data_IF_577246987750
#
_entry.id   IF_577246987750
#
_cell.length_a   1.000
_cell.length_b   1.000
_cell.length_c   1.000
_cell.angle_alpha   90.00
_cell.angle_beta   90.00
_cell.angle_gamma   90.00
#
_symmetry.space_group_name_H-M   'P 1'
#
loop_
_entity.id
_entity.type
_entity.pdbx_description
1 polymer ?
#
# COMPACT_ATOMS: atom_id res chain seq x y z
N UNK A 1 27.02 -9.80 -13.23
CA UNK A 1 25.71 -10.03 -12.49
C UNK A 1 24.91 -8.75 -12.36
N UNK A 2 23.63 -8.81 -13.16
CA UNK A 2 22.97 -7.09 -12.99
C UNK A 2 22.42 -7.64 -11.63
N UNK A 3 22.54 -5.92 -10.90
CA UNK A 3 22.32 -5.74 -9.42
C UNK A 3 20.43 -5.25 -10.35
N UNK A 4 19.36 -6.14 -9.59
CA UNK A 4 17.81 -6.44 -9.58
C UNK A 4 18.07 -5.44 -8.46
N UNK A 5 18.53 -4.74 -7.39
CA UNK A 5 18.03 -3.55 -6.91
C UNK A 5 18.89 -2.38 -6.57
N UNK A 6 18.80 -1.33 -6.81
CA UNK A 6 19.84 -0.13 -7.25
C UNK A 6 19.74 0.66 -5.76
N UNK A 7 20.71 1.63 -5.20
CA UNK A 7 20.29 2.66 -4.41
C UNK A 7 19.55 3.38 -4.05
N UNK A 8 18.80 3.23 -3.27
CA UNK A 8 17.23 4.28 -3.04
C UNK A 8 15.88 3.81 -3.40
N UNK A 9 16.15 2.35 -4.03
CA UNK A 9 15.07 1.50 -4.68
C UNK A 9 14.16 1.53 -3.01
N UNK A 10 12.49 1.70 -3.17
CA UNK A 10 12.02 0.93 -1.66
C UNK A 10 11.68 -0.54 -2.53
N UNK A 11 11.93 -1.39 -1.65
CA UNK A 11 11.66 -2.71 -1.62
C UNK A 11 11.05 -3.72 -0.05
N UNK A 12 10.42 -4.89 -0.69
CA UNK A 12 9.93 -5.39 0.63
C UNK A 12 10.68 -7.11 0.15
N UNK A 13 10.78 -6.75 1.68
CA UNK A 13 11.67 -8.06 1.72
C UNK A 13 11.01 -9.19 2.53
N UNK A 14 11.52 -10.27 2.81
CA UNK A 14 11.07 -11.21 4.35
C UNK A 14 12.49 -11.10 4.97
N UNK A 15 12.44 -11.48 6.28
CA UNK A 15 13.67 -11.48 7.21
C UNK A 15 13.82 -12.60 7.28
N UNK A 16 15.07 -13.80 6.29
CA UNK A 16 14.84 -14.97 6.81
C UNK A 16 15.78 -15.23 8.15
N UNK A 17 16.71 -14.59 8.01
CA UNK A 17 17.76 -14.39 9.58
C UNK A 17 18.34 -13.91 10.10
N UNK A 18 19.50 -13.64 10.98
CA UNK A 18 20.43 -13.10 11.19
C UNK A 18 22.01 -14.08 10.97
N UNK A 19 22.30 -13.68 10.70
CA UNK A 19 24.13 -13.89 10.97
C UNK A 19 24.91 -13.41 10.77
N UNK A 20 26.63 -13.49 10.90
CA UNK A 20 27.37 -13.12 11.79
C UNK A 20 27.38 -11.66 11.23
N UNK A 21 27.40 -11.62 9.82
CA UNK A 21 27.46 -10.29 8.39
C UNK A 21 26.38 -9.45 8.43
N UNK A 22 25.28 -9.78 9.61
CA UNK A 22 24.01 -9.30 9.53
C UNK A 22 22.21 -9.72 9.14
N UNK A 23 21.82 -9.20 8.98
CA UNK A 23 20.59 -8.95 8.39
C UNK A 23 19.90 -10.03 6.85
N UNK A 24 19.78 -11.16 7.00
CA UNK A 24 19.69 -11.75 5.40
C UNK A 24 18.12 -11.50 4.89
N UNK A 25 18.01 -11.13 4.22
CA UNK A 25 16.76 -10.79 3.65
C UNK A 25 16.69 -11.33 2.39
N UNK A 26 15.41 -11.99 1.86
CA UNK A 26 14.68 -13.05 0.55
C UNK A 26 13.75 -12.00 -0.02
N UNK A 27 13.30 -12.69 -0.84
CA UNK A 27 12.26 -12.22 -2.03
C UNK A 27 12.15 -13.11 -2.87
N UNK A 28 11.51 -14.12 -2.13
CA UNK A 28 11.48 -15.70 -3.15
C UNK A 28 9.73 -15.43 -4.40
N UNK A 29 8.61 -14.85 -3.54
CA UNK A 29 7.77 -14.57 -4.11
C UNK A 29 7.37 -13.18 -4.76
N UNK A 30 6.27 -13.38 -5.78
CA UNK A 30 5.96 -11.97 -6.29
C UNK A 30 5.56 -10.94 -5.62
N UNK A 31 5.00 -11.21 -4.34
CA UNK A 31 4.67 -10.12 -3.35
C UNK A 31 5.94 -9.52 -2.73
N UNK A 32 6.89 -10.01 -2.85
CA UNK A 32 8.53 -9.58 -2.40
C UNK A 32 8.93 -8.36 -3.83
N UNK A 33 9.46 -7.62 -3.39
CA UNK A 33 10.84 -6.96 -4.27
C UNK A 33 10.58 -5.26 -4.27
N UNK A 34 10.96 -5.11 -5.42
CA UNK A 34 10.74 -3.42 -5.71
C UNK A 34 9.34 -2.86 -6.34
N UNK A 35 8.94 -2.09 -5.07
CA UNK A 35 7.59 -1.40 -4.88
C UNK A 35 7.95 0.38 -5.41
N UNK A 36 6.57 0.08 -6.80
CA UNK A 36 6.86 0.83 -7.93
C UNK A 36 5.34 2.09 -7.58
N UNK A 37 5.25 3.04 -7.82
CA UNK A 37 3.75 3.66 -7.90
C UNK A 37 3.42 3.64 -6.69
N UNK A 38 3.55 4.30 -5.51
CA UNK A 38 2.84 4.52 -4.30
C UNK A 38 3.15 5.50 -3.32
N UNK A 39 3.46 5.52 -2.24
CA UNK A 39 4.46 6.03 -1.24
C UNK A 39 4.38 5.56 0.07
N UNK A 40 5.92 5.61 0.35
CA UNK A 40 5.96 5.05 1.48
C UNK A 40 6.04 5.87 2.79
N UNK A 41 5.31 5.28 3.88
CA UNK A 41 4.94 6.37 5.44
C UNK A 41 5.92 5.27 6.65
N UNK A 42 6.24 6.34 7.58
CA UNK A 42 7.46 6.50 8.45
C UNK A 42 6.25 6.21 9.60
N UNK A 43 5.78 5.43 10.13
CA UNK A 43 5.21 5.27 11.79
C UNK A 43 5.74 4.62 12.89
N UNK A 44 5.44 5.21 13.73
CA UNK A 44 6.11 4.22 14.96
C UNK A 44 5.81 2.90 15.31
N UNK A 45 6.72 2.17 14.83
CA UNK A 45 6.67 0.70 15.00
C UNK A 45 5.45 0.27 16.25
N UNK A 46 5.42 0.55 17.39
CA UNK A 46 4.89 -0.09 18.38
C UNK A 46 2.68 0.18 18.27
N UNK A 47 2.82 0.99 16.81
CA UNK A 47 1.58 1.58 16.57
C UNK A 47 1.00 0.52 15.66
N UNK A 48 1.86 0.09 14.73
CA UNK A 48 1.60 -1.39 13.90
C UNK A 48 0.89 -2.56 14.45
N UNK A 49 0.14 -2.89 13.96
CA UNK A 49 -0.42 -4.54 15.18
C UNK A 49 -0.22 -5.41 14.67
N UNK A 50 1.12 -6.00 15.12
CA UNK A 50 1.59 -7.66 14.40
C UNK A 50 0.11 -8.42 14.08
N UNK A 51 0.10 -8.85 12.67
CA UNK A 51 -0.76 -9.74 12.27
C UNK A 51 -0.40 -10.49 11.53
N UNK A 52 -0.62 -11.79 11.31
CA UNK A 52 0.08 -13.09 10.55
C UNK A 52 -0.25 -12.03 9.03
N UNK A 53 -0.99 -11.60 8.52
CA UNK A 53 -1.31 -10.46 7.02
C UNK A 53 -0.93 -9.27 7.41
N UNK A 54 0.07 -9.29 6.28
CA UNK A 54 0.92 -7.78 6.36
C UNK A 54 0.70 -7.32 4.88
N UNK A 55 -0.02 -7.94 4.04
CA UNK A 55 -0.66 -7.63 2.73
C UNK A 55 -2.07 -7.37 2.26
N UNK A 56 -2.31 -6.06 1.95
CA UNK A 56 -3.79 -6.04 2.23
C UNK A 56 -3.96 -5.47 0.31
N UNK A 57 -4.91 -5.99 -0.30
CA UNK A 57 -5.18 -5.76 -1.49
C UNK A 57 -6.89 -4.83 -1.36
N UNK A 58 -6.86 -3.53 -1.42
CA UNK A 58 -8.07 -3.02 -1.07
C UNK A 58 -8.78 -2.42 -2.91
N UNK A 59 -9.55 -4.21 -3.40
CA UNK A 59 -9.75 -3.96 -5.04
C UNK A 59 -11.09 -2.72 -5.36
N UNK A 60 -11.90 -2.26 -4.26
CA UNK A 60 -12.22 -1.44 -4.09
C UNK A 60 -12.12 -0.09 -4.74
N UNK A 61 -10.98 0.74 -4.25
CA UNK A 61 -10.22 1.28 -4.26
C UNK A 61 -8.51 1.55 -5.72
N UNK A 62 -8.64 0.14 -5.70
CA UNK A 62 -7.77 -0.17 -6.60
C UNK A 62 -5.96 0.43 -6.11
N UNK A 63 -5.80 0.12 -4.69
CA UNK A 63 -4.85 0.58 -4.26
C UNK A 63 -4.53 -1.09 -3.29
N UNK A 64 -3.24 -0.99 -3.48
CA UNK A 64 -2.49 -2.00 -1.86
C UNK A 64 -1.78 -1.66 -1.06
N UNK A 65 -2.17 -2.30 0.16
CA UNK A 65 -1.61 -1.76 1.31
C UNK A 65 -0.75 -2.70 2.07
N UNK A 66 0.60 -2.27 2.35
CA UNK A 66 1.61 -3.11 3.25
C UNK A 66 2.03 -2.79 4.48
N UNK A 67 1.48 -3.15 5.72
CA UNK A 67 1.34 -2.38 6.85
C UNK A 67 3.07 -3.43 7.48
N UNK A 68 4.13 -2.90 7.49
CA UNK A 68 5.36 -3.38 8.11
C UNK A 68 5.38 -3.33 9.69
N UNK A 69 6.11 -4.53 10.27
CA UNK A 69 6.28 -4.49 11.58
C UNK A 69 7.57 -3.37 12.18
N UNK A 70 7.91 -3.24 11.30
CA UNK A 70 9.41 -2.45 11.47
C UNK A 70 8.40 -0.75 11.39
N UNK A 71 7.19 -0.58 10.95
CA UNK A 71 7.09 0.79 11.19
C UNK A 71 6.79 1.48 9.75
N UNK A 72 7.15 1.04 8.63
CA UNK A 72 7.18 1.29 7.44
C UNK A 72 5.84 0.78 6.40
N UNK A 73 5.25 1.42 6.52
CA UNK A 73 3.64 1.15 5.76
C UNK A 73 3.84 1.74 4.16
N UNK A 74 3.78 0.78 2.99
CA UNK A 74 3.52 1.22 1.80
C UNK A 74 1.71 1.13 1.41
N UNK A 75 1.51 1.83 0.14
CA UNK A 75 0.65 2.37 -0.09
C UNK A 75 0.82 2.47 -1.77
N UNK A 76 0.16 1.29 -2.13
CA UNK A 76 0.45 1.97 -3.98
C UNK A 76 -0.48 1.59 -4.76
N UNK A 77 -0.86 1.71 -6.45
CA UNK A 77 -1.13 0.99 -6.82
C UNK A 77 -1.13 -0.46 -7.31
N UNK A 78 -2.51 -1.00 -6.72
CA UNK A 78 -3.04 -2.38 -7.26
C UNK A 78 -2.22 -2.49 -8.63
N UNK A 79 -1.35 -3.95 -8.77
CA UNK A 79 -1.27 -4.43 -9.99
C UNK A 79 -1.19 -5.22 -10.26
N UNK A 80 -2.46 -5.59 -11.38
CA UNK A 80 -2.56 -7.60 -11.48
C UNK A 80 -0.89 -7.99 -12.00
N UNK A 81 -0.37 -8.94 -11.68
CA UNK A 81 0.45 -9.41 -12.41
C UNK A 81 0.25 -10.03 -13.50
N UNK A 82 0.65 -9.78 -14.54
CA UNK A 82 0.44 -10.27 -16.39
C UNK A 82 0.07 -11.75 -16.35
N UNK A 83 0.44 -12.80 -14.95
CA UNK A 83 0.15 -14.13 -15.37
C UNK A 83 -0.69 -14.66 -14.97
N UNK A 84 -2.69 -13.82 -14.87
CA UNK A 84 -3.05 -14.36 -14.28
C UNK A 84 -4.26 -14.27 -15.77
N UNK A 85 -3.77 -13.49 -16.59
CA UNK A 85 -4.89 -12.75 -18.25
C UNK A 85 -4.07 -14.04 -18.67
N UNK A 86 -4.41 -15.96 -19.00
CA UNK A 86 -3.95 -16.51 -19.62
C UNK A 86 -5.20 -17.52 -19.26
N UNK A 87 -6.26 -17.61 -19.97
CA UNK A 87 -7.13 -18.19 -20.17
C UNK A 87 -8.40 -17.87 -20.86
N UNK A 88 -8.89 -17.03 -21.79
CA UNK A 88 -9.92 -17.42 -22.93
C UNK A 88 -10.00 -16.43 -23.76
N UNK A 89 -9.59 -16.83 -24.74
CA UNK A 89 -9.66 -16.47 -26.42
C UNK A 89 -8.87 -17.18 -27.31
N UNK A 90 -9.75 -18.27 -28.03
CA UNK A 90 -9.30 -18.21 -29.63
C UNK A 90 -8.32 -17.84 -30.57
N UNK A 91 -7.58 -18.82 -31.30
CA UNK A 91 -6.77 -18.66 -32.31
C UNK A 91 -7.40 -17.75 -33.34
N UNK A 92 -6.75 -17.16 -34.12
CA UNK A 92 -6.59 -16.32 -35.48
C UNK A 92 -5.23 -15.70 -35.68
N UNK A 93 -5.00 -16.41 -36.65
CA UNK A 93 -3.47 -16.23 -37.54
C UNK A 93 -3.32 -15.31 -37.93
N UNK A 94 -1.81 -15.30 -38.02
CA UNK A 94 -0.65 -14.86 -38.51
C UNK A 94 -0.29 -13.48 -38.93
N UNK A 95 0.99 -12.45 -38.72
CA UNK A 95 1.86 -12.59 -39.88
C UNK A 95 3.16 -12.11 -39.26
N UNK A 96 4.28 -12.31 -39.62
CA UNK A 96 5.78 -12.10 -39.66
C UNK A 96 5.94 -10.65 -39.36
N UNK A 97 6.64 -9.49 -38.42
CA UNK A 97 7.93 -8.60 -39.35
C UNK A 97 8.36 -8.42 -37.54
N UNK A 98 9.86 -8.28 -38.03
CA UNK A 98 10.72 -7.66 -37.13
C UNK A 98 10.62 -6.43 -36.65
N UNK A 99 10.24 -6.12 -35.31
CA UNK A 99 10.42 -4.92 -34.50
C UNK A 99 11.16 -5.26 -33.41
N UNK A 100 12.58 -4.53 -33.84
CA UNK A 100 13.58 -4.25 -32.47
C UNK A 100 13.17 -4.38 -31.51
N UNK A 101 14.39 -4.98 -30.70
CA UNK A 101 14.66 -4.64 -29.20
C UNK A 101 14.37 -3.45 -28.25
N UNK A 102 13.97 -2.33 -28.85
CA UNK A 102 13.76 -1.35 -28.01
C UNK A 102 12.55 -0.59 -27.81
N UNK A 103 11.37 -1.67 -27.65
CA UNK A 103 10.44 -1.16 -27.15
C UNK A 103 10.04 -1.43 -25.59
N UNK A 104 10.99 -2.28 -24.82
CA UNK A 104 11.15 -2.65 -23.66
C UNK A 104 11.11 -1.55 -22.41
N UNK A 105 11.56 -0.19 -22.95
CA UNK A 105 11.63 0.51 -22.04
C UNK A 105 10.84 2.14 -21.69
N UNK A 106 9.64 1.60 -23.14
CA UNK A 106 8.68 2.85 -23.12
C UNK A 106 7.35 2.37 -22.21
N UNK A 107 7.36 0.80 -21.84
CA UNK A 107 5.63 0.64 -20.84
C UNK A 107 5.66 0.76 -19.62
N UNK A 108 6.72 1.88 -19.07
CA UNK A 108 7.06 2.10 -17.74
C UNK A 108 6.26 3.64 -17.31
N UNK A 109 5.63 3.83 -18.01
CA UNK A 109 4.63 5.61 -18.16
C UNK A 109 3.16 5.26 -18.43
N UNK A 110 2.72 4.09 -17.55
CA UNK A 110 1.47 4.56 -17.86
C UNK A 110 1.46 4.88 -16.41
N UNK A 111 1.10 6.53 -16.47
CA UNK A 111 0.49 6.80 -15.48
C UNK A 111 -0.81 6.66 -14.43
N UNK A 112 -0.20 6.28 -12.91
CA UNK A 112 -1.55 5.81 -12.08
C UNK A 112 -2.92 6.91 -12.44
N UNK A 113 -3.68 6.44 -12.37
CA UNK A 113 -5.18 6.75 -12.69
C UNK A 113 -5.28 8.08 -11.66
N UNK A 114 -6.19 8.89 -11.96
CA UNK A 114 -6.22 10.33 -10.85
C UNK A 114 -6.97 9.50 -10.32
N UNK A 115 -7.96 9.29 -9.69
CA UNK A 115 -8.77 8.55 -8.75
C UNK A 115 -8.16 7.90 -7.90
N UNK A 116 -7.23 6.94 -8.33
CA UNK A 116 -6.65 5.92 -7.38
C UNK A 116 -5.30 6.58 -6.59
N UNK A 117 -4.96 7.66 -7.63
CA UNK A 117 -4.06 8.46 -6.42
C UNK A 117 -4.39 9.28 -5.68
N UNK A 118 -5.41 10.26 -6.07
CA UNK A 118 -6.43 10.32 -4.66
C UNK A 118 -6.75 9.31 -3.55
N UNK A 119 -7.00 8.45 -4.00
CA UNK A 119 -7.14 7.40 -2.47
C UNK A 119 -5.86 6.67 -2.17
N UNK A 120 -4.35 7.12 -2.53
CA UNK A 120 -3.24 6.69 -2.03
C UNK A 120 -3.30 7.71 -1.41
N UNK A 121 -3.44 8.99 -1.64
CA UNK A 121 -3.16 10.60 -0.72
C UNK A 121 -4.07 10.23 0.34
N UNK A 122 -5.39 9.93 0.07
CA UNK A 122 -6.22 9.66 1.55
C UNK A 122 -5.87 8.65 2.73
N UNK A 123 -5.40 7.64 1.68
CA UNK A 123 -5.02 6.71 2.92
C UNK A 123 -4.02 6.92 3.42
N UNK A 124 -3.40 7.68 2.57
CA UNK A 124 -1.52 8.44 3.52
C UNK A 124 -1.92 9.24 4.46
N UNK A 125 -2.79 9.99 4.06
CA UNK A 125 -3.42 10.90 5.10
C UNK A 125 -4.45 10.19 6.63
N UNK A 126 -4.94 9.30 5.99
CA UNK A 126 -5.16 8.68 7.48
C UNK A 126 -4.69 8.03 8.29
N UNK A 127 -3.45 7.42 7.65
CA UNK A 127 -2.49 6.65 8.72
C UNK A 127 -1.46 8.11 9.47
N UNK A 128 -1.02 8.88 8.45
CA UNK A 128 -0.81 9.98 9.17
C UNK A 128 -1.06 10.86 10.55
N UNK A 129 -2.56 10.65 10.08
CA UNK A 129 -3.62 11.12 11.40
C UNK A 129 -3.47 10.17 12.53
N UNK A 130 -3.39 9.17 12.15
CA UNK A 130 -3.55 7.90 13.21
C UNK A 130 -2.32 8.03 13.72
N UNK A 131 -1.04 8.27 13.57
CA UNK A 131 0.06 8.19 13.77
C UNK A 131 0.53 9.48 14.26
N UNK A 132 -0.28 10.87 14.34
CA UNK A 132 -0.18 11.66 15.22
C UNK A 132 -1.08 11.92 16.49
N UNK A 133 -1.97 10.77 16.12
CA UNK A 133 -3.21 10.60 17.53
C UNK A 133 -2.30 9.74 18.38
N UNK A 134 -1.38 9.48 17.88
CA UNK A 134 -0.73 7.45 18.53
C UNK A 134 -1.77 6.55 18.68
N UNK A 135 -2.66 6.87 17.88
CA UNK A 135 -3.86 5.42 17.60
C UNK A 135 -2.81 4.17 16.86
N UNK A 136 -3.17 2.72 17.42
CA UNK A 136 -2.94 1.62 16.62
C UNK A 136 -3.56 1.86 15.37
N UNK A 137 -2.39 1.63 14.16
CA UNK A 137 -2.55 1.48 12.94
C UNK A 137 -3.32 0.27 12.51
N UNK A 138 -4.40 0.04 11.77
CA UNK A 138 -4.97 -1.53 11.25
C UNK A 138 -5.94 -0.93 9.78
N UNK A 139 -5.55 -1.97 9.51
CA UNK A 139 -6.60 -1.57 8.13
C UNK A 139 -8.14 -1.22 8.01
N UNK A 140 -8.75 -1.35 9.09
CA UNK A 140 -9.62 -1.44 9.42
C UNK A 140 -10.27 -0.07 9.66
N UNK A 141 -9.41 0.20 10.83
CA UNK A 141 -9.02 1.90 10.91
C UNK A 141 -8.85 2.65 10.19
N UNK A 142 -7.69 2.19 9.57
CA UNK A 142 -7.59 3.18 8.10
C UNK A 142 -8.71 3.64 6.84
N UNK A 143 -9.56 2.34 6.70
CA UNK A 143 -10.39 2.22 5.52
C UNK A 143 -11.94 3.46 6.28
N UNK A 144 -12.31 3.13 7.32
CA UNK A 144 -12.86 3.75 8.52
C UNK A 144 -12.81 5.20 8.51
N UNK A 145 -11.46 5.77 7.99
CA UNK A 145 -11.24 7.20 8.11
C UNK A 145 -11.15 7.82 6.59
N UNK A 146 -10.86 6.95 5.65
CA UNK A 146 -11.00 7.22 4.35
C UNK A 146 -12.43 7.64 3.98
N UNK A 147 -13.52 6.61 4.29
CA UNK A 147 -14.60 6.61 4.21
C UNK A 147 -15.27 7.47 4.97
N UNK A 148 -14.82 8.03 5.75
CA UNK A 148 -15.24 9.25 6.76
C UNK A 148 -14.80 10.23 5.85
N UNK A 149 -13.84 10.24 5.64
CA UNK A 149 -13.49 11.52 4.60
C UNK A 149 -13.87 12.10 3.47
N UNK A 150 -14.57 10.72 2.59
CA UNK A 150 -15.48 10.36 1.40
C UNK A 150 -16.73 11.37 1.68
N UNK A 151 -17.39 10.82 2.96
CA UNK A 151 -18.44 10.82 3.35
C UNK A 151 -18.74 12.49 3.38
N UNK A 152 -17.86 12.98 4.25
CA UNK A 152 -17.96 14.40 4.77
C UNK A 152 -17.20 14.80 3.72
N UNK A 153 -17.22 14.67 2.24
CA UNK A 153 -16.14 15.43 1.30
C UNK A 153 -15.28 16.37 1.82
N UNK A 154 -14.04 15.98 2.26
CA UNK A 154 -13.11 16.53 2.69
C UNK A 154 -12.61 16.50 2.04
N UNK A 155 -11.40 17.62 1.73
CA UNK A 155 -10.53 17.96 0.81
C UNK A 155 -9.10 16.97 1.79
N UNK A 156 -8.49 16.26 0.95
CA UNK A 156 -7.00 15.87 0.59
C UNK A 156 -6.45 16.53 1.47
N UNK A 157 -6.08 17.87 1.41
CA UNK A 157 -5.10 18.35 2.49
C UNK A 157 -5.87 19.16 3.50
N UNK A 158 -7.18 19.08 3.75
CA UNK A 158 -7.96 19.04 5.35
C UNK A 158 -7.78 18.36 6.28
N UNK A 159 -7.78 16.83 5.98
CA UNK A 159 -7.47 15.68 6.26
C UNK A 159 -6.75 15.52 7.22
N UNK A 160 -5.58 16.62 7.13
CA UNK A 160 -4.26 16.62 8.19
C UNK A 160 -4.82 18.15 8.78
N UNK A 161 -5.93 18.40 8.89
CA UNK A 161 -5.92 19.81 9.39
C UNK A 161 -6.93 19.29 11.15
N UNK A 162 -6.62 20.67 11.94
CA UNK A 162 -7.27 20.08 13.53
C UNK A 162 -8.67 20.01 13.25
N UNK A 163 -9.65 20.02 13.14
CA UNK A 163 -10.39 19.79 12.84
C UNK A 163 -11.07 18.22 12.63
N UNK A 164 -10.38 18.24 11.05
CA UNK A 164 -10.74 16.15 10.90
C UNK A 164 -10.10 15.16 12.25
N UNK A 165 -9.14 15.74 12.61
CA UNK A 165 -8.04 15.05 13.71
C UNK A 165 -9.19 14.92 14.84
N UNK A 166 -9.98 15.72 15.25
CA UNK A 166 -10.50 15.88 16.11
C UNK A 166 -12.13 15.01 16.16
N UNK A 167 -12.39 15.17 14.96
CA UNK A 167 -13.38 14.03 14.65
C UNK A 167 -13.11 12.47 14.68
N UNK A 168 -11.77 12.25 14.06
CA UNK A 168 -11.02 11.17 14.09
C UNK A 168 -11.13 10.52 15.48
N UNK A 169 -10.35 11.38 16.32
CA UNK A 169 -10.35 11.15 17.51
C UNK A 169 -11.72 10.81 18.41
N UNK A 170 -12.72 11.51 17.80
CA UNK A 170 -13.92 11.22 18.96
C UNK A 170 -14.48 9.99 18.20
N UNK A 171 -14.28 9.57 17.04
CA UNK A 171 -15.08 7.94 16.28
C UNK A 171 -14.19 6.93 16.68
N UNK A 172 -12.73 7.28 17.03
CA UNK A 172 -11.80 6.15 17.38
C UNK A 172 -12.40 5.85 18.96
N UNK A 173 -12.54 6.54 20.48
CA UNK A 173 -13.28 7.17 21.49
C UNK A 173 -14.42 6.28 21.37
N UNK A 174 -15.58 6.15 20.70
CA UNK A 174 -16.71 5.93 20.57
C UNK A 174 -16.84 4.49 19.94
N UNK A 175 -16.07 3.93 18.84
CA UNK A 175 -15.39 2.60 18.43
C UNK A 175 -14.91 1.74 20.13
N UNK A 176 -13.89 2.03 20.69
CA UNK A 176 -13.22 1.74 22.22
C UNK A 176 -14.60 1.83 22.65
N UNK A 177 -15.59 2.44 23.40
CA UNK A 177 -16.77 2.40 24.07
C UNK A 177 -17.83 1.43 24.06
N UNK A 178 -17.52 1.23 22.41
CA UNK A 178 -18.59 -0.07 22.27
C UNK A 178 -18.16 -1.27 22.13
N UNK A 179 -16.96 -1.22 22.27
CA UNK A 179 -15.85 -2.84 22.45
C UNK A 179 -15.71 -2.98 24.00
N UNK A 180 -15.85 -2.31 24.18
CA UNK A 180 -15.81 -2.56 25.72
C UNK A 180 -17.17 -3.00 26.30
N UNK A 181 -18.35 -2.32 25.63
CA UNK A 181 -19.72 -3.05 26.62
C UNK A 181 -19.86 -4.49 25.66
N UNK A 182 -19.24 -4.86 25.00
CA UNK A 182 -19.61 -6.45 24.24
C UNK A 182 -18.53 -7.30 25.22
N UNK A 183 -17.44 -7.16 25.87
CA UNK A 183 -16.83 -8.00 26.77
C UNK A 183 -17.40 -7.68 28.16
#
# INVERSE_FOLDING_TARGET
MRSIFEENDVICAEVRGFQHDGLHLQARSQKYGKLKRGQLLTVPPYLVKRRKQHFHNLVDYGIDLILGCNGFIWVGEHVVPADDMVEDQTEQQTMKSDVTLTSLEEQEQVSTPLEIRQYICRTANAIRVLSTLGFIVTVEVIMEIVDLSCSMNVDIHEMLGSEFCVLVAEKEVERRTLTKKKR
#
